data_IF_728239026380
#
_entry.id   IF_728239026380
#
_cell.length_a   1.000
_cell.length_b   1.000
_cell.length_c   1.000
_cell.angle_alpha   90.00
_cell.angle_beta   90.00
_cell.angle_gamma   90.00
#
_symmetry.space_group_name_H-M   'P 1'
#
loop_
_entity.id
_entity.type
_entity.pdbx_description
1 polymer ?
#
# COMPACT_ATOMS: atom_id res chain seq x y z
N UNK A 1 15.57 2.54 -4.90
CA UNK A 1 14.33 3.44 -5.86
C UNK A 1 13.22 2.90 -6.91
N UNK A 2 13.48 1.69 -7.79
CA UNK A 2 12.84 1.34 -8.35
C UNK A 2 11.38 0.88 -7.67
N UNK A 3 11.77 0.43 -6.16
CA UNK A 3 9.99 -0.08 -5.64
C UNK A 3 9.21 0.74 -5.00
N UNK A 4 9.50 2.21 -5.08
CA UNK A 4 8.97 3.20 -4.55
C UNK A 4 7.75 4.11 -5.78
N UNK A 5 8.56 4.04 -6.66
CA UNK A 5 8.01 4.10 -7.89
C UNK A 5 6.95 3.46 -8.32
N UNK A 6 6.75 2.35 -8.69
CA UNK A 6 6.10 1.19 -8.73
C UNK A 6 4.59 1.24 -7.50
N UNK A 7 5.19 1.71 -6.04
CA UNK A 7 3.94 1.63 -5.26
C UNK A 7 3.36 2.92 -5.98
N UNK A 8 3.48 3.58 -6.13
CA UNK A 8 2.94 4.99 -6.85
C UNK A 8 2.00 4.82 -8.18
N UNK A 9 2.74 4.36 -9.03
CA UNK A 9 1.63 4.02 -10.40
C UNK A 9 0.79 2.62 -10.02
N UNK A 10 0.42 2.05 -8.62
CA UNK A 10 -0.03 0.79 -8.69
C UNK A 10 -1.66 1.89 -7.53
N UNK A 11 -0.95 2.54 -6.90
CA UNK A 11 -1.88 3.07 -6.21
C UNK A 11 -3.05 4.02 -7.09
N UNK A 12 -2.25 4.76 -8.03
CA UNK A 12 -2.60 5.31 -8.84
C UNK A 12 -4.04 4.20 -9.98
N UNK A 13 -3.08 2.79 -10.57
CA UNK A 13 -4.42 1.81 -11.30
C UNK A 13 -5.63 1.51 -10.03
N UNK A 14 -4.98 1.37 -8.46
CA UNK A 14 -6.07 0.76 -7.10
C UNK A 14 -7.83 1.71 -7.87
N UNK A 15 -6.66 3.20 -8.13
CA UNK A 15 -8.17 3.72 -7.96
C UNK A 15 -9.45 3.73 -9.01
N UNK A 16 -8.41 3.32 -10.20
CA UNK A 16 -9.85 3.26 -11.05
C UNK A 16 -10.71 1.94 -10.86
N UNK A 17 -11.91 1.77 -11.22
CA UNK A 17 -12.79 0.94 -11.13
C UNK A 17 -12.42 -0.86 -12.15
N UNK A 18 -12.61 -1.52 -12.13
CA UNK A 18 -12.68 -2.43 -13.25
C UNK A 18 -13.84 -2.89 -13.83
N UNK A 19 -13.51 -2.42 -15.46
CA UNK A 19 -14.64 -2.75 -16.61
C UNK A 19 -15.11 -3.72 -17.03
N UNK A 20 -14.28 -5.04 -16.84
CA UNK A 20 -14.21 -6.46 -17.17
C UNK A 20 -13.91 -7.52 -16.60
N UNK A 21 -13.84 -8.48 -16.60
CA UNK A 21 -13.87 -9.71 -16.23
C UNK A 21 -12.62 -10.00 -16.38
N UNK A 22 -11.76 -9.91 -17.40
CA UNK A 22 -10.29 -9.57 -17.43
C UNK A 22 -9.80 -8.85 -17.18
N UNK A 23 -10.23 -7.48 -17.01
CA UNK A 23 -9.37 -6.79 -16.27
C UNK A 23 -9.52 -6.76 -14.80
N UNK A 24 -10.79 -7.12 -14.11
CA UNK A 24 -11.05 -7.65 -13.06
C UNK A 24 -10.19 -9.30 -12.12
N UNK A 25 -9.51 -10.08 -13.19
CA UNK A 25 -9.06 -11.03 -12.94
C UNK A 25 -7.23 -10.52 -12.54
N UNK A 26 -7.10 -9.71 -13.84
CA UNK A 26 -5.64 -9.01 -14.20
C UNK A 26 -5.48 -8.58 -12.48
N UNK A 27 -6.54 -7.40 -12.15
CA UNK A 27 -6.14 -6.49 -11.07
C UNK A 27 -5.89 -7.44 -9.25
N UNK A 28 -6.75 -8.47 -9.72
CA UNK A 28 -6.49 -9.50 -8.47
C UNK A 28 -5.60 -10.44 -8.30
N UNK A 29 -4.93 -10.62 -9.54
CA UNK A 29 -3.77 -11.24 -9.82
C UNK A 29 -2.37 -10.30 -9.27
N UNK A 30 -2.49 -8.99 -9.76
CA UNK A 30 -1.32 -8.02 -9.06
C UNK A 30 -1.84 -7.76 -7.54
N UNK A 31 -3.14 -7.21 -7.45
CA UNK A 31 -3.08 -7.49 -5.62
C UNK A 31 -2.60 -8.51 -5.16
N UNK A 32 -2.86 -9.78 -5.36
CA UNK A 32 -2.32 -11.02 -4.79
C UNK A 32 -0.47 -10.94 -4.21
N UNK A 33 -0.14 -10.82 -5.62
CA UNK A 33 1.83 -10.30 -5.72
C UNK A 33 2.17 -9.33 -5.01
N UNK A 34 1.29 -7.80 -5.32
CA UNK A 34 1.45 -6.93 -4.18
C UNK A 34 1.53 -7.11 -2.56
N UNK A 35 -0.08 -7.85 -2.14
CA UNK A 35 -0.14 -8.28 -1.02
C UNK A 35 0.76 -9.38 -0.23
N UNK A 36 1.59 -10.36 -0.85
CA UNK A 36 2.78 -11.04 -0.58
C UNK A 36 4.02 -10.03 -0.17
N UNK A 37 3.93 -8.69 -1.20
CA UNK A 37 5.35 -8.10 -0.38
C UNK A 37 4.90 -7.22 0.70
N UNK A 38 3.60 -6.65 1.07
CA UNK A 38 3.02 -5.89 1.93
C UNK A 38 3.37 -5.92 3.34
N UNK A 39 3.56 -6.90 3.62
CA UNK A 39 4.47 -7.60 4.88
C UNK A 39 5.66 -7.08 5.33
N UNK A 40 6.57 -7.53 4.68
CA UNK A 40 7.82 -7.05 4.14
C UNK A 40 8.08 -5.78 4.52
N UNK A 41 7.18 -4.76 3.41
CA UNK A 41 7.20 -3.31 3.83
C UNK A 41 6.93 -2.88 4.77
N UNK A 42 5.82 -3.78 5.49
CA UNK A 42 5.52 -2.84 6.69
C UNK A 42 6.54 -3.07 7.83
N UNK A 43 7.19 -4.17 8.16
CA UNK A 43 8.19 -4.87 8.67
C UNK A 43 9.23 -4.03 8.78
N UNK A 44 9.87 -3.01 7.21
CA UNK A 44 10.40 -2.18 7.17
C UNK A 44 10.23 -0.57 7.78
N UNK A 45 9.21 -0.42 7.61
CA UNK A 45 8.65 0.69 7.79
C UNK A 45 8.68 0.96 9.44
N UNK A 46 8.07 -0.10 10.03
CA UNK A 46 8.57 -0.09 11.39
C UNK A 46 9.54 -0.40 12.22
N UNK A 47 11.13 -0.46 11.68
CA UNK A 47 12.02 -0.78 11.54
C UNK A 47 12.63 0.26 11.91
N UNK A 48 12.04 1.18 10.60
CA UNK A 48 12.76 2.83 10.41
C UNK A 48 11.92 3.58 11.53
N UNK A 49 10.76 3.48 11.39
CA UNK A 49 10.36 4.20 12.94
C UNK A 49 10.81 3.95 14.39
N UNK A 50 11.05 2.60 14.86
CA UNK A 50 11.94 2.64 16.27
C UNK A 50 13.29 2.38 16.21
N UNK A 51 13.86 3.06 14.86
CA UNK A 51 15.15 3.28 15.00
C UNK A 51 14.88 5.22 14.64
N UNK A 52 13.84 5.72 14.20
CA UNK A 52 14.00 6.87 14.37
C UNK A 52 13.50 7.34 15.67
N UNK A 53 13.04 6.77 16.74
CA UNK A 53 12.66 6.90 18.12
C UNK A 53 13.29 6.45 18.60
N UNK A 54 14.20 5.81 18.32
CA UNK A 54 15.86 6.15 19.32
C UNK A 54 16.91 7.49 18.94
N UNK A 55 16.60 7.69 17.84
CA UNK A 55 17.46 8.69 17.00
C UNK A 55 17.18 10.22 18.11
N UNK A 56 15.85 10.27 17.83
CA UNK A 56 14.82 11.25 18.65
C UNK A 56 15.21 11.32 20.44
N UNK A 57 15.21 10.37 21.17
CA UNK A 57 15.42 9.98 22.21
C UNK A 57 17.30 10.50 22.77
N UNK A 58 18.07 9.93 21.92
CA UNK A 58 19.37 10.14 21.84
C UNK A 58 19.91 11.49 21.56
N UNK A 59 19.42 12.06 20.59
CA UNK A 59 19.69 13.25 19.83
C UNK A 59 18.75 14.60 19.82
N UNK A 60 17.79 14.53 20.91
CA UNK A 60 16.50 15.63 20.89
C UNK A 60 16.08 15.76 19.42
N UNK A 61 16.41 15.26 18.35
CA UNK A 61 15.98 15.37 16.83
C UNK A 61 15.56 14.11 16.44
N UNK A 62 14.63 13.94 15.36
CA UNK A 62 13.85 12.99 14.38
C UNK A 62 14.93 13.50 13.02
N UNK A 63 14.62 12.01 12.05
CA UNK A 63 14.47 12.26 10.56
C UNK A 63 12.60 12.40 10.44
N UNK A 64 12.33 13.65 10.70
CA UNK A 64 10.68 14.54 9.74
C UNK A 64 10.21 13.40 8.77
N UNK A 65 11.00 13.19 7.96
CA UNK A 65 11.06 11.91 6.57
C UNK A 65 10.33 10.95 6.82
N UNK A 66 10.75 10.55 8.02
CA UNK A 66 9.88 9.18 8.28
C UNK A 66 8.27 9.18 8.91
N UNK A 67 8.34 9.79 9.41
CA UNK A 67 6.72 9.95 9.53
C UNK A 67 6.01 10.46 8.64
N UNK A 68 6.51 11.47 7.41
CA UNK A 68 5.36 11.75 5.92
C UNK A 68 5.90 10.15 5.54
N UNK A 69 6.53 9.44 5.47
CA UNK A 69 6.85 8.48 4.06
C UNK A 69 5.47 7.23 4.94
N UNK A 70 5.32 7.09 6.63
CA UNK A 70 4.68 6.46 7.49
C UNK A 70 2.72 6.58 6.91
N UNK A 71 2.63 8.02 7.24
CA UNK A 71 1.25 9.05 6.68
C UNK A 71 1.06 8.10 5.32
N UNK A 72 1.90 8.37 4.26
CA UNK A 72 1.53 8.15 2.99
C UNK A 72 1.34 6.22 2.84
N UNK A 73 2.24 5.26 3.57
CA UNK A 73 2.11 3.86 4.11
C UNK A 73 0.79 3.80 4.53
N UNK A 74 -0.01 4.35 5.34
CA UNK A 74 -1.22 4.06 6.03
C UNK A 74 -2.22 4.43 5.27
N UNK A 75 -2.04 5.82 4.30
CA UNK A 75 -3.75 5.99 3.30
C UNK A 75 -2.70 5.04 1.86
N UNK A 76 -1.95 3.96 1.45
CA UNK A 76 -1.77 3.20 0.85
C UNK A 76 -2.37 2.36 1.20
N UNK A 77 -2.17 1.72 2.80
CA UNK A 77 -2.64 0.42 2.88
C UNK A 77 -4.40 0.34 2.48
N UNK A 78 -4.80 1.88 3.44
CA UNK A 78 -6.49 1.95 3.50
C UNK A 78 -6.83 2.16 1.85
N UNK A 79 -5.93 2.50 1.08
CA UNK A 79 -6.37 2.17 -0.10
C UNK A 79 -6.52 1.11 -0.84
N UNK A 80 -5.44 -0.19 -0.14
CA UNK A 80 -5.52 -1.72 -0.99
C UNK A 80 -7.00 -2.23 -0.09
N UNK A 81 -6.99 -1.87 1.10
CA UNK A 81 -8.52 -2.13 1.60
C UNK A 81 -9.49 -1.79 0.84
N UNK A 82 -10.15 -0.87 0.91
CA UNK A 82 -11.03 0.00 -0.25
C UNK A 82 -10.93 -1.32 -1.97
N UNK A 83 -9.98 -1.44 -2.23
CA UNK A 83 -9.80 -2.05 -3.36
C UNK A 83 -10.16 -3.30 -3.02
N UNK A 84 -9.82 -3.90 -1.85
CA UNK A 84 -10.12 -5.47 -1.92
C UNK A 84 -11.55 -5.40 -2.19
N UNK A 85 -12.20 -4.69 -0.81
CA UNK A 85 -13.79 -4.92 -0.98
C UNK A 85 -14.55 -4.20 -1.89
N UNK A 86 -14.07 -3.32 -3.00
CA UNK A 86 -14.73 -2.87 -4.21
C UNK A 86 -14.41 -4.11 -4.92
N UNK A 87 -12.87 -4.34 -5.22
CA UNK A 87 -12.86 -6.31 -5.83
C UNK A 87 -14.28 -7.31 -5.55
N UNK A 88 -14.62 -7.14 -3.85
CA UNK A 88 -15.21 -8.47 -3.65
C UNK A 88 -17.00 -8.15 -3.59
N UNK A 89 -17.08 -6.61 -3.31
CA UNK A 89 -18.25 -6.21 -4.09
C UNK A 89 -18.57 -6.21 -5.09
N UNK A 90 -17.52 -6.21 -6.60
CA UNK A 90 -18.03 -5.94 -7.85
C UNK A 90 -18.08 -8.11 -8.15
N UNK A 91 -17.92 -8.95 -7.14
CA UNK A 91 -17.83 -10.18 -7.38
C UNK A 91 -19.19 -10.74 -6.70
N UNK A 92 -20.15 -9.99 -5.52
CA UNK A 92 -21.30 -10.29 -5.40
C UNK A 92 -22.31 -9.21 -5.96
N UNK A 93 -22.11 -7.93 -6.37
CA UNK A 93 -23.30 -7.41 -6.37
C UNK A 93 -23.58 -7.38 -7.74
N UNK A 94 -22.30 -7.59 -8.97
CA UNK A 94 -22.40 -8.08 -10.14
C UNK A 94 -21.77 -8.72 -10.86
N UNK A 95 -22.47 -9.94 -11.15
CA UNK A 95 -22.19 -10.26 -13.14
C UNK A 95 -22.02 -9.13 -13.62
N UNK A 96 -20.90 -9.14 -14.32
CA UNK A 96 -19.90 -9.99 -14.80
C UNK A 96 -20.04 -10.97 -14.61
#
# INVERSE_FOLDING_TARGET
>A
MSRIRSARTYAEKLSSRPQTIDELIAAKSQYNEYSKTINHLNDQIQCAERKNQLLCTVSGNGITTIAAVKTKWEKFNALMESFQLMMNEQLEVGLI
#
